data_IF_616456859978
#
_entry.id   IF_616456859978
#
_cell.length_a   1.000
_cell.length_b   1.000
_cell.length_c   1.000
_cell.angle_alpha   90.00
_cell.angle_beta   90.00
_cell.angle_gamma   90.00
#
_symmetry.space_group_name_H-M   'P 1'
#
loop_
_entity.id
_entity.type
_entity.pdbx_description
1 polymer ?
#
# COMPACT_ATOMS: atom_id res chain seq x y z
N UNK A 1 13.33 13.35 -24.40
CA UNK A 1 12.54 13.50 -25.49
C UNK A 1 11.07 13.15 -25.46
N UNK A 2 10.32 13.91 -25.87
CA UNK A 2 8.39 13.84 -25.57
C UNK A 2 8.19 12.06 -25.52
N UNK A 3 7.47 11.72 -24.64
CA UNK A 3 6.88 11.01 -24.44
C UNK A 3 5.40 10.41 -25.85
N UNK A 4 5.40 9.71 -26.37
CA UNK A 4 4.16 9.47 -27.33
C UNK A 4 3.21 10.38 -26.44
N UNK A 5 1.92 11.39 -26.96
CA UNK A 5 1.13 11.61 -26.38
C UNK A 5 0.07 9.98 -26.40
N UNK A 6 -0.12 9.41 -24.68
CA UNK A 6 -0.73 8.48 -24.73
C UNK A 6 -2.47 8.72 -25.16
N UNK A 7 -2.73 7.79 -25.95
CA UNK A 7 -4.63 8.04 -26.08
C UNK A 7 -5.23 7.73 -24.72
N UNK A 8 -5.53 8.52 -23.84
CA UNK A 8 -6.50 8.37 -22.72
C UNK A 8 -7.59 7.80 -23.20
N UNK A 9 -8.40 7.17 -21.85
CA UNK A 9 -9.78 6.77 -22.11
C UNK A 9 -10.48 7.81 -22.24
N UNK A 10 -11.77 7.86 -23.19
CA UNK A 10 -13.02 8.70 -22.96
C UNK A 10 -13.49 8.36 -21.71
N UNK A 11 -13.20 7.83 -20.69
CA UNK A 11 -14.27 7.77 -19.75
C UNK A 11 -14.21 8.44 -18.77
N UNK A 12 -15.48 9.34 -17.99
CA UNK A 12 -15.66 10.63 -16.87
C UNK A 12 -15.03 9.79 -15.70
N UNK A 13 -14.63 10.11 -14.99
CA UNK A 13 -14.18 8.84 -13.67
C UNK A 13 -14.68 10.52 -12.55
N UNK A 14 -15.29 10.02 -11.58
CA UNK A 14 -15.94 10.74 -10.46
C UNK A 14 -14.68 10.33 -8.91
N UNK A 15 -13.98 10.69 -8.94
CA UNK A 15 -12.81 9.99 -7.60
C UNK A 15 -13.44 10.50 -6.55
N UNK A 16 -14.11 9.75 -5.90
CA UNK A 16 -14.93 9.67 -4.21
C UNK A 16 -13.79 9.60 -3.29
N UNK A 17 -13.39 10.47 -2.64
CA UNK A 17 -12.79 10.44 -1.49
C UNK A 17 -13.18 11.10 -0.13
N UNK A 18 -12.84 10.89 1.10
CA UNK A 18 -13.45 11.83 2.36
C UNK A 18 -11.90 12.69 3.11
N UNK A 19 -11.18 12.43 2.12
CA UNK A 19 -9.36 12.77 2.65
C UNK A 19 -9.31 14.02 1.38
N UNK A 20 -8.69 14.54 1.74
CA UNK A 20 -7.48 15.41 0.44
C UNK A 20 -6.74 14.56 -0.48
N UNK A 21 -6.80 14.35 -1.14
CA UNK A 21 -6.20 13.72 -2.13
C UNK A 21 -4.38 14.31 -2.48
N UNK A 22 -4.93 16.06 -2.56
CA UNK A 22 -3.41 16.19 -2.56
C UNK A 22 -2.32 16.04 -1.52
N UNK A 23 -2.75 15.74 -0.24
CA UNK A 23 -1.92 15.19 0.69
C UNK A 23 -1.12 14.04 0.90
N UNK A 24 0.38 13.93 0.38
CA UNK A 24 0.83 12.97 0.76
C UNK A 24 1.37 11.96 1.48
N UNK A 25 0.45 12.46 2.72
CA UNK A 25 0.76 11.97 4.20
C UNK A 25 -0.46 10.86 4.39
N UNK A 26 -1.73 12.16 3.63
CA UNK A 26 -2.87 10.85 3.74
C UNK A 26 -2.99 9.35 3.56
N UNK A 27 -3.32 8.68 4.08
CA UNK A 27 -3.63 7.38 3.69
C UNK A 27 -1.85 6.61 2.62
N UNK A 28 -0.85 6.63 3.53
CA UNK A 28 0.61 6.76 3.00
C UNK A 28 0.59 6.90 1.69
N UNK A 29 -0.03 8.05 1.62
CA UNK A 29 0.12 8.95 0.08
C UNK A 29 -0.54 8.08 -1.27
N UNK A 30 -1.07 6.93 -0.64
CA UNK A 30 -1.72 6.08 -2.10
C UNK A 30 -2.76 6.75 -2.62
N UNK A 31 -3.45 8.10 -1.97
CA UNK A 31 -4.89 8.60 -2.34
C UNK A 31 -4.41 9.68 -3.43
N UNK A 32 -3.01 9.99 -3.09
CA UNK A 32 -2.34 11.09 -3.91
C UNK A 32 -1.79 10.30 -5.33
N UNK A 33 -0.96 9.46 -5.00
CA UNK A 33 -0.06 8.76 -6.60
C UNK A 33 -1.56 8.26 -7.32
N UNK A 34 -2.33 7.31 -6.97
CA UNK A 34 -3.11 6.81 -7.50
C UNK A 34 -4.15 7.99 -8.29
N UNK A 35 -4.33 9.13 -7.69
CA UNK A 35 -5.32 9.92 -8.16
C UNK A 35 -4.44 10.13 -9.83
N UNK A 36 -2.93 10.83 -9.71
CA UNK A 36 -1.63 11.33 -10.70
C UNK A 36 -2.22 9.85 -12.03
N UNK A 37 -2.10 8.81 -11.66
CA UNK A 37 -2.61 7.54 -12.39
C UNK A 37 -3.95 7.68 -13.18
N UNK A 38 -4.78 8.32 -12.44
CA UNK A 38 -6.48 7.71 -12.86
C UNK A 38 -5.97 9.02 -13.72
N UNK A 39 -5.47 10.41 -13.46
CA UNK A 39 -5.42 11.53 -14.35
C UNK A 39 -4.28 11.49 -15.55
N UNK A 40 -3.55 10.45 -15.53
CA UNK A 40 -2.71 9.82 -16.88
C UNK A 40 -3.29 8.73 -17.59
N UNK A 41 -4.54 8.16 -17.24
CA UNK A 41 -5.50 7.41 -17.92
C UNK A 41 -6.37 7.72 -18.66
N UNK A 42 -7.45 8.62 -17.88
CA UNK A 42 -8.53 9.44 -18.53
C UNK A 42 -8.77 10.60 -18.61
N UNK A 43 -9.51 10.88 -19.68
CA UNK A 43 -9.79 12.52 -19.86
C UNK A 43 -9.98 13.59 -18.83
N UNK A 44 -11.17 12.77 -18.08
CA UNK A 44 -12.08 13.51 -17.06
C UNK A 44 -12.33 13.07 -15.77
N UNK A 45 -11.09 13.41 -14.60
CA UNK A 45 -10.76 12.74 -13.79
C UNK A 45 -11.42 13.72 -12.49
N UNK A 46 -12.71 14.30 -12.13
CA UNK A 46 -13.61 15.04 -10.86
C UNK A 46 -12.95 14.21 -9.70
N UNK A 47 -12.48 14.93 -8.66
CA UNK A 47 -12.71 14.95 -7.21
C UNK A 47 -13.52 15.09 -6.44
N UNK A 48 -14.39 14.33 -6.14
CA UNK A 48 -15.85 14.37 -5.17
C UNK A 48 -15.29 13.72 -3.71
N UNK A 49 -14.43 15.40 -3.19
CA UNK A 49 -13.98 15.39 -1.88
C UNK A 49 -13.62 16.93 -1.53
N UNK A 50 -12.84 16.98 -0.39
CA UNK A 50 -12.90 16.40 0.79
C UNK A 50 -14.17 16.09 1.05
N UNK A 51 -14.58 15.33 1.87
CA UNK A 51 -15.63 15.19 2.88
C UNK A 51 -15.66 16.24 3.93
N UNK A 52 -16.78 17.72 4.07
CA UNK A 52 -16.98 18.22 5.45
C UNK A 52 -16.91 17.08 6.80
N UNK A 53 -17.83 16.26 6.05
CA UNK A 53 -18.45 15.73 7.62
C UNK A 53 -17.50 15.15 8.78
N UNK A 54 -16.38 14.92 7.80
CA UNK A 54 -15.44 14.13 8.52
C UNK A 54 -14.64 14.91 9.48
N UNK A 55 -14.33 16.12 9.35
CA UNK A 55 -13.61 17.38 10.01
C UNK A 55 -14.51 17.78 11.13
N UNK A 56 -15.76 17.83 11.03
CA UNK A 56 -16.75 18.44 11.91
C UNK A 56 -16.79 17.20 13.01
N UNK A 57 -17.12 15.83 12.98
CA UNK A 57 -17.36 15.06 13.92
C UNK A 57 -16.02 14.46 14.67
N UNK A 58 -14.97 14.07 14.50
CA UNK A 58 -14.19 13.23 14.59
C UNK A 58 -13.10 13.81 15.80
N UNK A 59 -13.65 14.94 16.02
CA UNK A 59 -12.55 15.78 17.37
C UNK A 59 -13.58 15.71 18.99
N UNK A 60 -14.89 15.74 18.51
CA UNK A 60 -15.65 15.60 19.82
C UNK A 60 -16.46 15.33 20.45
N UNK A 61 -16.79 14.11 19.37
CA UNK A 61 -17.77 12.67 19.54
C UNK A 61 -16.86 11.39 20.19
N UNK A 62 -16.07 11.58 19.19
CA UNK A 62 -14.89 10.47 19.67
C UNK A 62 -14.40 10.80 21.09
N UNK A 63 -13.88 11.90 21.45
CA UNK A 63 -13.63 12.03 23.00
C UNK A 63 -14.57 11.55 24.10
N UNK A 64 -16.12 12.32 23.87
CA UNK A 64 -17.31 11.82 24.64
C UNK A 64 -17.04 10.05 24.89
N UNK A 65 -17.34 9.38 23.56
CA UNK A 65 -17.34 8.01 23.38
C UNK A 65 -16.38 7.20 24.37
N UNK A 66 -15.08 7.76 24.09
CA UNK A 66 -13.79 7.29 24.73
C UNK A 66 -14.17 7.05 26.43
N UNK A 67 -15.20 8.27 26.92
CA UNK A 67 -15.36 8.61 28.25
C UNK A 67 -16.21 7.76 28.62
N UNK A 68 -17.54 7.48 27.66
CA UNK A 68 -18.18 6.60 28.46
C UNK A 68 -18.24 5.27 28.25
N UNK A 69 -17.40 4.80 27.62
CA UNK A 69 -16.89 2.96 27.32
C UNK A 69 -15.22 3.11 27.55
N UNK A 70 -15.28 3.39 29.00
CA UNK A 70 -13.40 3.42 29.63
C UNK A 70 -12.63 2.09 28.96
N UNK A 71 -13.28 0.80 28.07
CA UNK A 71 -11.88 -0.28 27.71
C UNK A 71 -12.36 -0.69 26.52
N UNK A 72 -13.86 -0.06 25.65
CA UNK A 72 -13.46 -0.47 24.51
C UNK A 72 -14.05 1.01 23.40
N UNK A 73 -13.45 0.56 22.33
CA UNK A 73 -13.34 1.72 21.63
C UNK A 73 -14.65 1.63 20.53
N UNK A 74 -15.73 2.41 20.55
CA UNK A 74 -16.49 3.15 19.28
C UNK A 74 -15.51 3.14 17.99
N UNK A 75 -15.81 2.49 16.88
CA UNK A 75 -15.23 2.80 15.51
C UNK A 75 -16.33 4.02 14.82
N UNK A 76 -16.48 4.74 15.14
CA UNK A 76 -17.05 5.96 14.63
C UNK A 76 -16.55 5.71 12.96
N UNK A 77 -15.47 5.60 12.42
CA UNK A 77 -15.12 6.46 11.38
C UNK A 77 -15.82 4.69 10.28
N UNK A 78 -16.41 3.43 10.51
CA UNK A 78 -16.78 2.67 10.57
C UNK A 78 -18.22 2.41 11.21
N UNK A 79 -18.75 3.24 10.92
CA UNK A 79 -20.63 3.27 11.52
C UNK A 79 -21.68 3.62 10.36
N UNK A 80 -22.81 3.50 10.81
CA UNK A 80 -23.80 3.72 9.91
C UNK A 80 -24.36 5.22 9.95
N UNK A 81 -23.79 6.02 11.34
CA UNK A 81 -23.95 7.62 11.43
C UNK A 81 -23.01 7.99 10.27
N UNK A 82 -22.02 7.99 10.13
CA UNK A 82 -20.91 8.26 9.24
C UNK A 82 -21.41 8.14 7.41
N UNK A 83 -21.67 6.98 7.43
CA UNK A 83 -22.46 6.78 6.11
C UNK A 83 -23.45 7.01 5.65
N UNK A 84 -24.61 7.16 6.56
CA UNK A 84 -25.37 8.28 6.39
C UNK A 84 -25.18 9.29 6.31
N UNK A 85 -24.38 10.38 6.91
CA UNK A 85 -23.65 11.14 6.73
C UNK A 85 -23.08 11.68 5.47
N UNK A 86 -22.48 10.91 5.05
CA UNK A 86 -21.80 10.67 3.54
C UNK A 86 -22.42 10.66 2.23
N UNK A 87 -23.35 9.79 2.40
CA UNK A 87 -24.44 9.28 0.98
C UNK A 87 -25.36 10.74 1.39
N UNK A 88 -25.60 11.50 2.19
CA UNK A 88 -26.30 13.00 1.71
C UNK A 88 -24.67 13.85 0.89
N UNK A 89 -24.04 14.35 1.46
CA UNK A 89 -22.50 14.42 1.49
C UNK A 89 -22.45 14.12 -0.72
N UNK A 90 -22.41 13.46 -1.18
CA UNK A 90 -21.95 12.72 -1.82
C UNK A 90 -22.80 12.76 -3.21
N UNK A 91 -24.27 12.45 -2.37
CA UNK A 91 -25.18 12.31 -3.40
C UNK A 91 -25.61 14.12 -3.92
N UNK A 92 -25.65 14.65 -2.84
CA UNK A 92 -25.31 16.26 -2.99
C UNK A 92 -24.22 16.51 -4.15
N UNK A 93 -23.31 16.44 -3.86
CA UNK A 93 -22.07 16.53 -4.90
C UNK A 93 -21.85 16.02 -6.38
N UNK A 94 -22.99 14.73 -6.27
CA UNK A 94 -22.70 13.98 -7.56
C UNK A 94 -24.15 14.70 -8.46
N UNK A 95 -25.07 15.54 -8.30
CA UNK A 95 -26.15 15.94 -8.39
C UNK A 95 -25.69 16.69 -9.67
N UNK A 96 -26.54 15.99 -10.63
CA UNK A 96 -26.56 16.82 -12.29
C UNK A 96 -25.33 16.82 -13.06
N UNK A 97 -24.07 15.92 -12.54
CA UNK A 97 -23.23 15.73 -12.89
C UNK A 97 -23.26 14.04 -13.75
N UNK A 98 -22.52 14.01 -14.80
CA UNK A 98 -22.08 12.52 -15.80
C UNK A 98 -20.77 12.22 -15.77
N UNK A 99 -21.33 11.16 -15.30
CA UNK A 99 -19.78 10.04 -15.05
C UNK A 99 -20.41 8.87 -15.09
N UNK A 100 -18.95 7.93 -15.83
CA UNK A 100 -19.26 6.41 -16.46
C UNK A 100 -18.79 5.50 -15.13
N UNK A 101 -17.94 6.24 -14.47
CA UNK A 101 -17.81 5.64 -13.25
C UNK A 101 -17.47 6.16 -11.35
N UNK A 102 -18.18 5.81 -10.60
CA UNK A 102 -17.17 6.51 -9.05
C UNK A 102 -16.22 5.77 -9.07
N UNK A 103 -14.99 6.68 -8.75
CA UNK A 103 -14.06 5.26 -8.10
C UNK A 103 -13.98 5.78 -6.46
N UNK A 104 -13.64 4.83 -5.66
CA UNK A 104 -13.73 4.68 -4.57
C UNK A 104 -12.83 4.29 -3.49
N UNK A 105 -11.47 4.55 -3.51
CA UNK A 105 -10.68 4.24 -2.93
C UNK A 105 -10.51 3.98 -1.47
N UNK A 106 -10.59 2.65 -0.68
CA UNK A 106 -10.41 2.47 0.65
C UNK A 106 -12.01 3.40 1.20
N UNK A 107 -12.46 3.37 0.60
CA UNK A 107 -13.67 4.03 0.93
C UNK A 107 -14.85 3.92 0.99
N UNK A 108 -15.03 1.89 2.19
CA UNK A 108 -16.56 1.31 2.08
C UNK A 108 -17.35 2.12 3.02
N UNK A 109 -17.32 3.08 3.69
CA UNK A 109 -18.07 3.84 4.83
C UNK A 109 -18.94 4.95 3.94
N UNK A 110 -18.03 5.34 2.78
CA UNK A 110 -18.77 6.60 2.11
C UNK A 110 -19.54 5.78 0.97
N UNK A 111 -19.84 4.83 0.72
CA UNK A 111 -20.20 3.89 -0.71
C UNK A 111 -21.31 3.20 0.03
N UNK A 112 -21.24 2.56 1.27
CA UNK A 112 -21.99 1.62 1.91
C UNK A 112 -23.69 1.66 1.53
N UNK A 113 -24.31 3.46 1.50
CA UNK A 113 -25.55 3.85 1.46
C UNK A 113 -25.88 4.89 0.49
N UNK A 114 -24.33 5.28 -0.36
CA UNK A 114 -24.60 5.69 -1.44
C UNK A 114 -25.76 5.45 -2.76
N UNK A 115 -26.46 5.44 -2.94
CA UNK A 115 -27.57 5.43 -3.79
C UNK A 115 -27.48 5.79 -5.11
N UNK A 116 -26.15 5.97 -6.14
CA UNK A 116 -26.09 6.64 -7.44
C UNK A 116 -26.54 5.62 -8.46
N UNK A 117 -26.88 6.47 -9.28
CA UNK A 117 -27.38 5.43 -10.65
C UNK A 117 -25.69 4.96 -11.41
N UNK A 118 -24.55 5.73 -10.63
CA UNK A 118 -23.58 5.83 -11.42
C UNK A 118 -22.97 4.31 -11.18
N UNK A 119 -21.96 3.37 -11.71
CA UNK A 119 -21.60 2.66 -11.81
C UNK A 119 -20.36 2.62 -10.43
N UNK A 120 -20.18 2.19 -9.64
CA UNK A 120 -19.03 1.82 -8.04
C UNK A 120 -18.51 1.33 -8.14
N UNK A 121 -16.68 1.87 -8.85
CA UNK A 121 -15.72 0.81 -8.25
C UNK A 121 -15.24 1.21 -7.27
N UNK A 122 -14.97 -0.08 -6.25
CA UNK A 122 -14.60 0.46 -4.77
C UNK A 122 -12.80 -0.34 -5.27
N UNK A 123 -12.08 0.08 -4.64
CA UNK A 123 -10.68 -0.33 -4.53
C UNK A 123 -9.77 -0.22 -3.36
N UNK A 124 -9.23 -1.47 -2.63
CA UNK A 124 -9.31 -1.58 -1.35
C UNK A 124 -7.52 -2.48 -1.13
N UNK A 125 -6.68 -2.73 0.11
CA UNK A 125 -5.77 -3.56 0.11
C UNK A 125 -6.39 -4.96 1.32
N UNK A 126 -7.90 -4.36 1.54
CA UNK A 126 -8.21 -5.07 2.81
C UNK A 126 -9.56 -4.83 3.04
N UNK A 127 -10.30 -6.18 3.27
CA UNK A 127 -11.91 -5.76 4.62
C UNK A 127 -11.94 -5.41 5.49
N UNK A 128 -12.57 -5.17 6.04
CA UNK A 128 -13.00 -4.56 7.83
C UNK A 128 -12.68 -5.84 8.27
N UNK A 129 -13.20 -7.09 7.75
CA UNK A 129 -12.85 -8.35 8.97
C UNK A 129 -11.40 -8.53 8.99
N UNK A 130 -10.79 -8.60 7.71
CA UNK A 130 -9.07 -8.76 7.87
C UNK A 130 -8.59 -7.78 8.83
N UNK A 131 -8.90 -6.34 8.55
CA UNK A 131 -8.11 -5.56 9.67
C UNK A 131 -8.65 -5.65 11.01
N UNK A 132 -9.25 -5.96 11.42
CA UNK A 132 -9.91 -6.24 13.27
C UNK A 132 -9.59 -7.21 13.69
N UNK A 133 -8.87 -6.75 14.54
CA UNK A 133 -7.43 -7.58 15.53
C UNK A 133 -6.45 -8.32 14.77
N UNK A 134 -5.91 -7.56 12.98
CA UNK A 134 -4.68 -7.69 12.72
C UNK A 134 -4.27 -6.73 13.08
N UNK A 135 -3.91 -5.30 13.08
CA UNK A 135 -3.48 -4.41 13.62
C UNK A 135 -3.89 -4.01 14.77
N UNK A 136 -2.99 -3.77 15.89
CA UNK A 136 -3.39 -3.00 17.54
C UNK A 136 -4.10 -2.24 17.44
N UNK A 137 -3.88 -0.90 16.49
CA UNK A 137 -4.79 0.29 16.34
C UNK A 137 -6.31 0.00 15.85
N UNK A 138 -6.55 -0.82 15.31
CA UNK A 138 -8.03 -1.42 14.57
C UNK A 138 -8.36 -2.89 15.51
N UNK A 139 -7.93 -2.94 16.74
CA UNK A 139 -8.50 -3.49 17.71
C UNK A 139 -9.30 -2.61 18.88
N UNK A 140 -9.95 -4.01 19.88
CA UNK A 140 -10.82 -3.91 20.92
C UNK A 140 -11.79 -2.72 20.97
N UNK A 141 -12.62 -3.22 20.06
CA UNK A 141 -13.72 -2.63 19.38
C UNK A 141 -15.07 -2.97 20.67
N UNK A 142 -16.07 -2.64 20.35
CA UNK A 142 -17.46 -2.43 20.94
C UNK A 142 -17.69 -3.67 19.90
N UNK A 143 -18.65 -4.78 20.21
CA UNK A 143 -19.07 -6.13 19.32
C UNK A 143 -19.89 -5.13 18.19
N UNK A 144 -21.22 -4.24 19.01
CA UNK A 144 -21.49 -3.37 18.18
C UNK A 144 -20.87 -2.63 17.06
N UNK A 145 -19.82 -2.26 17.38
CA UNK A 145 -19.10 -1.34 16.40
C UNK A 145 -18.55 -2.14 15.22
N UNK A 146 -17.93 -3.65 15.78
CA UNK A 146 -17.57 -4.79 14.60
C UNK A 146 -18.75 -5.14 13.78
N UNK A 147 -19.81 -5.59 14.28
CA UNK A 147 -21.24 -5.76 13.82
C UNK A 147 -21.14 -4.68 12.68
N UNK A 148 -21.49 -3.54 12.87
CA UNK A 148 -21.83 -2.27 12.12
C UNK A 148 -20.61 -2.18 10.97
N UNK A 149 -19.02 -2.18 11.03
CA UNK A 149 -18.04 -2.03 10.35
C UNK A 149 -18.46 -3.43 8.85
N UNK A 150 -18.62 -4.71 9.87
CA UNK A 150 -18.42 -5.74 8.33
C UNK A 150 -20.07 -5.17 8.00
N UNK A 151 -21.37 -4.79 8.57
CA UNK A 151 -22.45 -4.19 7.63
C UNK A 151 -22.22 -3.83 6.59
N UNK A 152 -21.18 -2.69 7.00
CA UNK A 152 -21.08 -0.90 6.19
C UNK A 152 -19.76 -2.26 5.36
N UNK A 153 -19.07 -3.07 5.15
CA UNK A 153 -18.13 -3.21 4.30
C UNK A 153 -19.19 -4.11 3.03
N UNK A 154 -20.13 -4.95 3.87
CA UNK A 154 -20.98 -5.50 3.07
C UNK A 154 -21.70 -5.02 2.11
N UNK A 155 -22.47 -3.92 2.44
CA UNK A 155 -22.92 -3.09 1.97
C UNK A 155 -22.10 -2.15 0.89
N UNK A 156 -20.70 -1.65 1.33
CA UNK A 156 -20.40 -1.01 -0.34
C UNK A 156 -19.69 -2.19 -1.21
N UNK A 157 -19.33 -3.57 -0.80
CA UNK A 157 -18.84 -4.71 -2.07
C UNK A 157 -20.32 -4.50 -2.68
N UNK A 158 -21.37 -4.58 -2.07
CA UNK A 158 -22.73 -5.28 -3.22
C UNK A 158 -23.16 -3.58 -3.80
N UNK A 159 -22.57 -2.51 -3.33
CA UNK A 159 -23.09 -1.67 -4.45
C UNK A 159 -22.16 -1.09 -5.19
N UNK A 160 -21.13 -1.72 -5.20
CA UNK A 160 -20.01 -2.06 -6.19
C UNK A 160 -20.43 -2.73 -7.35
N UNK A 161 -20.13 -1.75 -8.67
CA UNK A 161 -20.27 -2.73 -9.67
C UNK A 161 -18.98 -3.68 -10.23
N UNK A 162 -17.75 -3.11 -9.67
CA UNK A 162 -16.32 -3.75 -10.04
C UNK A 162 -16.09 -3.65 -8.36
N UNK A 163 -14.82 -4.86 -8.13
CA UNK A 163 -14.22 -4.70 -6.87
C UNK A 163 -12.77 -4.68 -7.28
N UNK A 164 -12.17 -3.79 -6.79
CA UNK A 164 -10.04 -4.24 -7.16
C UNK A 164 -9.56 -4.43 -5.59
N UNK A 165 -8.74 -5.39 -5.81
CA UNK A 165 -7.94 -5.43 -4.51
C UNK A 165 -6.95 -5.68 -4.65
N UNK A 166 -5.86 -5.31 -3.90
CA UNK A 166 -4.36 -5.08 -4.30
C UNK A 166 -3.50 -6.45 -3.74
N UNK A 167 -4.54 -7.47 -3.22
CA UNK A 167 -4.00 -8.98 -2.90
C UNK A 167 -4.89 -9.87 -2.95
N UNK A 168 -4.66 -11.02 -3.40
CA UNK A 168 -5.45 -12.34 -3.24
C UNK A 168 -6.02 -12.34 -1.68
N UNK A 169 -5.28 -12.08 -0.69
CA UNK A 169 -5.58 -12.03 0.29
C UNK A 169 -6.82 -11.51 0.61
N UNK A 170 -6.69 -10.04 0.10
CA UNK A 170 -7.87 -9.36 0.32
C UNK A 170 -8.77 -9.63 -0.62
N UNK A 171 -8.67 -10.38 -1.75
CA UNK A 171 -9.99 -10.97 -2.85
C UNK A 171 -10.80 -12.27 -1.96
N UNK A 172 -9.64 -12.82 -1.44
CA UNK A 172 -10.53 -13.81 -1.10
C UNK A 172 -11.17 -13.84 0.58
N UNK A 173 -10.72 -13.14 1.18
CA UNK A 173 -11.84 -12.26 2.22
C UNK A 173 -13.11 -11.97 1.84
N UNK A 174 -13.34 -10.68 0.33
CA UNK A 174 -14.41 -10.16 -0.36
C UNK A 174 -15.32 -11.67 -0.89
N UNK A 175 -14.64 -12.51 -1.21
CA UNK A 175 -16.10 -13.38 -2.20
C UNK A 175 -16.08 -14.63 -0.39
N UNK A 176 -14.95 -14.85 -0.08
CA UNK A 176 -15.46 -16.50 0.71
C UNK A 176 -16.55 -15.55 1.95
N UNK A 177 -16.19 -14.06 2.61
CA UNK A 177 -16.43 -13.79 3.90
C UNK A 177 -17.86 -12.60 3.55
N UNK A 178 -17.85 -12.09 2.66
CA UNK A 178 -18.78 -11.09 2.13
C UNK A 178 -19.52 -11.23 1.10
N UNK A 179 -19.12 -12.27 0.37
CA UNK A 179 -20.38 -13.12 -0.90
C UNK A 179 -20.04 -12.05 -1.78
N UNK A 180 -18.60 -11.28 -2.00
CA UNK A 180 -18.47 -10.02 -3.56
C UNK A 180 -18.52 -11.67 -4.50
N UNK A 181 -18.77 -10.95 -5.91
CA UNK A 181 -18.80 -11.44 -7.08
C UNK A 181 -17.71 -11.97 -7.45
N UNK A 182 -17.37 -12.89 -8.15
CA UNK A 182 -16.18 -13.39 -7.93
C UNK A 182 -15.47 -12.95 -9.53
N UNK A 183 -16.66 -12.93 -10.34
CA UNK A 183 -16.26 -12.14 -11.56
C UNK A 183 -16.47 -10.42 -12.58
N UNK A 184 -16.72 -10.01 -10.48
CA UNK A 184 -16.63 -8.47 -10.86
C UNK A 184 -15.58 -8.06 -9.61
N UNK A 185 -14.72 -8.83 -9.03
CA UNK A 185 -13.65 -8.92 -8.42
C UNK A 185 -12.46 -9.24 -9.14
N UNK A 186 -11.17 -8.33 -9.43
CA UNK A 186 -10.19 -7.96 -9.64
C UNK A 186 -9.05 -7.78 -9.26
N UNK A 187 -7.79 -8.33 -9.19
CA UNK A 187 -6.60 -7.94 -8.89
C UNK A 187 -5.83 -7.08 -9.04
N UNK A 188 -5.47 -5.74 -8.78
CA UNK A 188 -4.84 -5.03 -8.56
C UNK A 188 -3.74 -4.24 -8.20
N UNK A 189 -2.62 -4.27 -7.91
CA UNK A 189 -1.84 -4.10 -6.85
C UNK A 189 -1.50 -2.38 -6.87
N UNK A 190 -1.24 -2.04 -5.69
CA UNK A 190 -1.30 -1.10 -5.39
C UNK A 190 0.57 -0.13 -5.99
N UNK A 191 0.20 0.70 -6.88
CA UNK A 191 2.00 1.32 -7.50
C UNK A 191 2.58 1.53 -6.24
N UNK A 192 3.88 2.32 -6.60
CA UNK A 192 4.38 2.42 -5.52
C UNK A 192 4.77 4.14 -5.52
N UNK A 193 4.50 4.62 -4.25
CA UNK A 193 4.32 5.90 -3.89
C UNK A 193 5.75 6.86 -4.31
N UNK A 194 6.48 7.04 -5.36
CA UNK A 194 7.62 7.21 -5.45
C UNK A 194 7.00 8.60 -7.23
N UNK A 195 7.58 9.37 -6.97
CA UNK A 195 7.72 10.39 -8.16
C UNK A 195 8.78 10.74 -9.19
N UNK A 196 9.85 9.70 -9.05
CA UNK A 196 10.79 9.10 -10.12
C UNK A 196 11.01 8.02 -9.92
N UNK A 197 11.44 7.35 -11.08
CA UNK A 197 11.85 6.14 -11.41
C UNK A 197 13.24 5.92 -11.86
N UNK A 198 14.25 5.61 -11.21
CA UNK A 198 15.72 5.88 -12.43
C UNK A 198 16.14 4.76 -13.01
N UNK A 199 16.68 5.28 -13.81
CA UNK A 199 17.25 4.99 -14.99
C UNK A 199 17.80 3.18 -14.62
N UNK A 200 17.43 1.86 -15.49
CA UNK A 200 18.49 0.83 -14.62
C UNK A 200 19.89 0.91 -14.56
N UNK A 201 20.43 1.53 -15.24
CA UNK A 201 21.78 1.56 -15.19
C UNK A 201 22.29 2.53 -14.41
N UNK A 202 21.79 3.72 -13.80
CA UNK A 202 21.95 4.31 -12.31
C UNK A 202 21.48 3.14 -11.23
N UNK A 203 20.73 1.76 -11.21
CA UNK A 203 20.77 1.38 -9.80
C UNK A 203 21.96 0.60 -9.71
N UNK A 204 22.36 -0.48 -10.89
CA UNK A 204 23.68 -0.90 -11.34
C UNK A 204 24.59 -0.53 -10.75
N UNK A 205 25.24 1.04 -11.07
CA UNK A 205 26.03 1.77 -11.13
C UNK A 205 26.18 2.83 -9.51
N UNK A 206 24.83 2.46 -8.97
CA UNK A 206 24.69 3.58 -6.96
C UNK A 206 25.42 2.06 -6.50
N UNK A 207 25.31 0.65 -6.53
CA UNK A 207 26.01 -0.12 -6.06
C UNK A 207 27.17 -0.85 -6.25
N UNK A 208 27.71 -0.90 -4.95
CA UNK A 208 29.38 -1.33 -5.03
C UNK A 208 29.25 -2.95 -4.57
N UNK A 209 30.53 -3.85 -5.44
CA UNK A 209 30.11 -5.53 -4.83
C UNK A 209 30.88 -5.58 -3.19
N UNK A 210 31.76 -4.80 -2.92
CA UNK A 210 32.27 -4.81 -1.67
C UNK A 210 31.51 -4.83 -0.17
N UNK A 211 30.59 -4.12 -0.55
CA UNK A 211 29.67 -3.92 1.31
C UNK A 211 28.08 -4.06 0.86
N UNK A 212 26.93 -5.39 2.09
CA UNK A 212 25.90 -5.38 1.38
C UNK A 212 25.21 -4.68 2.26
N UNK A 213 24.59 -3.45 1.82
CA UNK A 213 23.67 -2.48 2.33
C UNK A 213 22.55 -3.09 2.37
N UNK A 214 21.71 -3.04 3.72
CA UNK A 214 20.37 -3.42 4.01
C UNK A 214 19.71 -2.23 4.27
N UNK A 215 18.34 -1.99 4.23
CA UNK A 215 17.77 -0.80 3.71
C UNK A 215 16.04 -1.30 5.32
N UNK A 216 16.17 -0.97 6.02
CA UNK A 216 14.96 -1.53 6.62
C UNK A 216 13.97 -0.19 6.80
N UNK A 217 12.92 -0.11 6.28
CA UNK A 217 12.02 1.23 5.92
C UNK A 217 10.43 0.57 6.38
N UNK A 218 10.14 0.97 7.75
CA UNK A 218 9.10 0.87 8.45
C UNK A 218 8.88 2.30 9.12
N UNK A 219 7.60 2.36 9.63
CA UNK A 219 7.51 3.34 10.50
C UNK A 219 6.50 2.71 12.46
N UNK A 220 6.86 1.30 12.38
CA UNK A 220 6.60 0.99 13.55
C UNK A 220 7.84 -0.26 13.83
N UNK A 221 8.68 -0.39 14.97
CA UNK A 221 9.84 -1.04 14.84
C UNK A 221 9.69 -2.71 14.90
N UNK A 222 8.11 -3.07 16.07
CA UNK A 222 7.49 -4.11 16.47
C UNK A 222 6.76 -4.57 15.34
N UNK A 223 6.05 -3.92 15.06
CA UNK A 223 5.58 -5.01 14.17
C UNK A 223 5.83 -5.17 12.63
N UNK A 224 7.36 -3.98 12.31
CA UNK A 224 7.99 -4.32 10.94
C UNK A 224 9.17 -5.23 11.32
N UNK A 225 9.33 -5.71 12.03
CA UNK A 225 10.30 -6.84 12.71
C UNK A 225 11.41 -6.52 12.58
N UNK A 226 11.79 -4.98 13.13
CA UNK A 226 12.93 -4.47 13.24
C UNK A 226 14.05 -5.10 14.05
N UNK A 227 14.11 -5.87 14.96
CA UNK A 227 14.34 -7.00 15.91
C UNK A 227 15.71 -7.96 14.85
N UNK A 228 13.98 -8.20 13.96
CA UNK A 228 14.84 -9.43 13.04
C UNK A 228 15.75 -8.83 11.97
N UNK A 229 15.66 -7.89 11.40
CA UNK A 229 16.22 -6.96 11.05
C UNK A 229 17.86 -7.07 11.14
N UNK A 230 17.74 -6.30 12.07
CA UNK A 230 18.93 -5.78 13.43
C UNK A 230 19.80 -7.22 13.49
N UNK A 231 19.14 -8.33 13.82
CA UNK A 231 20.03 -9.55 14.09
C UNK A 231 20.25 -10.57 12.96
N UNK A 232 19.86 -10.33 11.76
CA UNK A 232 20.14 -10.76 10.34
C UNK A 232 21.65 -10.41 10.19
N UNK A 233 21.41 -8.59 10.17
CA UNK A 233 22.47 -7.86 10.33
C UNK A 233 24.14 -8.48 10.95
N UNK A 234 23.75 -8.16 12.57
CA UNK A 234 24.64 -9.09 12.94
C UNK A 234 24.85 -10.38 12.80
N UNK A 235 24.09 -10.94 11.92
CA UNK A 235 24.25 -12.64 11.91
C UNK A 235 25.72 -12.48 10.58
N UNK A 236 24.70 -11.92 9.66
CA UNK A 236 26.07 -11.50 8.46
C UNK A 236 27.57 -10.98 9.02
N UNK A 237 27.37 -9.89 9.37
CA UNK A 237 28.21 -9.17 10.27
C UNK A 237 29.70 -10.72 10.78
N UNK A 238 28.65 -11.45 11.87
CA UNK A 238 29.91 -12.53 12.46
C UNK A 238 30.15 -13.59 11.39
N UNK A 239 29.31 -13.62 10.49
CA UNK A 239 29.79 -14.71 8.81
C UNK A 239 31.43 -13.69 8.24
N UNK A 240 31.59 -12.96 8.58
CA UNK A 240 32.60 -11.96 8.08
C UNK A 240 32.51 -11.44 6.81
N UNK A 241 30.88 -11.34 6.27
CA UNK A 241 30.22 -10.55 5.25
C UNK A 241 29.83 -8.87 6.09
N UNK A 242 30.81 -8.15 4.82
CA UNK A 242 30.96 -6.55 5.38
C UNK A 242 29.47 -5.88 4.67
N UNK A 243 28.73 -5.50 5.72
CA UNK A 243 27.79 -5.03 5.74
C UNK A 243 26.84 -3.97 6.14
N UNK A 244 26.05 -3.14 5.99
CA UNK A 244 25.54 -1.35 6.56
C UNK A 244 24.14 -2.00 6.84
N UNK A 245 23.70 -1.51 8.14
CA UNK A 245 22.49 -1.39 7.64
C UNK A 245 21.63 -0.01 8.15
N UNK A 246 20.84 0.39 6.88
CA UNK A 246 20.04 1.73 7.23
C UNK A 246 18.55 1.39 7.78
N UNK A 247 18.31 1.63 9.01
CA UNK A 247 16.96 1.79 9.59
C UNK A 247 16.40 3.56 9.14
N UNK A 248 15.11 3.17 8.69
CA UNK A 248 14.46 4.15 8.36
C UNK A 248 13.25 4.41 8.34
N UNK A 249 12.46 5.75 8.95
CA UNK A 249 11.30 5.80 9.34
C UNK A 249 10.59 5.58 10.96
N UNK A 250 11.65 4.63 12.11
CA UNK A 250 11.38 4.45 13.01
C UNK A 250 13.03 4.29 13.80
N UNK A 251 12.81 4.80 15.69
CA UNK A 251 13.99 4.57 16.43
C UNK A 251 13.60 3.65 16.82
N UNK A 252 14.80 2.64 16.83
CA UNK A 252 14.80 1.65 17.64
C UNK A 252 14.66 1.54 19.15
N UNK A 253 14.14 0.80 20.19
CA UNK A 253 13.70 0.70 21.34
C UNK A 253 15.34 1.05 22.27
N UNK A 254 16.38 0.58 21.72
CA UNK A 254 17.63 0.92 22.48
C UNK A 254 18.47 1.12 21.69
N UNK A 255 18.79 1.95 21.91
CA UNK A 255 20.46 2.30 21.59
C UNK A 255 21.29 1.57 20.74
N UNK A 256 21.99 1.80 19.35
CA UNK A 256 22.96 1.06 18.76
C UNK A 256 24.03 1.58 19.00
N UNK A 257 25.24 1.16 18.94
CA UNK A 257 26.17 1.96 18.89
C UNK A 257 26.96 0.73 17.85
N UNK A 258 26.80 0.87 16.79
CA UNK A 258 27.69 0.40 15.69
C UNK A 258 27.39 1.61 14.43
N UNK A 259 29.12 1.24 14.18
CA UNK A 259 28.93 2.18 12.77
C UNK A 259 28.25 2.18 11.54
N UNK A 260 28.55 0.48 11.66
CA UNK A 260 27.53 0.34 10.16
C UNK A 260 26.31 0.42 10.08
N UNK A 261 25.63 0.64 11.13
CA UNK A 261 24.43 1.16 11.70
C UNK A 261 24.28 2.63 11.34
N UNK A 262 22.89 2.87 10.40
CA UNK A 262 22.52 4.40 10.17
C UNK A 262 20.89 4.00 10.59
N UNK A 263 21.02 5.02 11.51
CA UNK A 263 19.07 5.92 11.97
C UNK A 263 18.79 6.41 11.48
N UNK A 264 17.53 6.53 10.51
CA UNK A 264 17.01 7.97 10.17
C UNK A 264 15.79 8.00 10.71
N UNK A 265 15.01 8.93 11.50
CA UNK A 265 13.81 8.54 12.34
C UNK A 265 13.00 8.44 11.89
N UNK A 266 12.86 9.54 10.49
CA UNK A 266 11.87 9.86 9.49
C UNK A 266 12.16 11.10 8.04
N UNK A 267 11.60 10.25 7.25
CA UNK A 267 11.89 10.78 5.86
C UNK A 267 10.34 11.62 5.33
N UNK A 268 10.25 13.06 5.20
CA UNK A 268 8.91 13.67 4.65
C UNK A 268 9.03 13.65 3.24
N UNK A 269 8.50 12.67 2.73
CA UNK A 269 8.63 12.90 0.78
C UNK A 269 7.92 13.94 0.37
N UNK A 270 7.26 14.79 1.32
CA UNK A 270 6.95 16.27 0.32
C UNK A 270 7.56 17.52 0.52
N UNK A 271 9.16 17.12 1.32
CA UNK A 271 10.02 18.12 1.28
C UNK A 271 11.17 17.59 0.41
N UNK A 272 11.71 18.24 -0.96
CA UNK A 272 12.22 17.97 -2.13
C UNK A 272 13.59 17.43 -1.58
N UNK A 273 14.44 17.77 -0.56
CA UNK A 273 15.46 17.33 0.07
C UNK A 273 15.08 15.92 0.90
N UNK A 274 14.64 15.99 1.54
CA UNK A 274 13.96 14.77 2.52
C UNK A 274 13.91 13.69 1.34
N UNK A 275 12.99 14.01 0.17
CA UNK A 275 12.75 13.00 -0.82
C UNK A 275 13.80 12.53 -1.91
N UNK A 276 14.74 13.18 -1.93
CA UNK A 276 16.38 12.91 -2.29
C UNK A 276 16.92 12.30 -1.64
N UNK A 277 16.77 12.38 -0.41
CA UNK A 277 17.42 11.30 0.78
C UNK A 277 16.77 10.25 0.66
N UNK A 278 15.35 10.16 0.70
CA UNK A 278 14.75 8.42 0.38
C UNK A 278 15.45 7.79 -0.81
N UNK A 279 15.78 9.07 -2.07
CA UNK A 279 15.99 8.20 -3.41
C UNK A 279 17.29 7.54 -3.55
N UNK A 280 18.12 8.18 -3.02
CA UNK A 280 19.78 7.83 -2.61
C UNK A 280 19.67 6.77 -1.65
N UNK A 281 19.04 6.44 -0.34
CA UNK A 281 18.99 5.54 0.66
C UNK A 281 18.50 3.84 -0.57
N UNK A 282 17.29 4.20 -1.22
CA UNK A 282 17.00 3.26 -2.24
C UNK A 282 18.48 3.07 -2.73
N UNK A 283 18.90 3.91 -4.39
CA UNK A 283 19.69 3.59 -4.83
C UNK A 283 20.68 3.10 -4.65
N UNK A 284 21.10 2.94 -3.05
CA UNK A 284 22.23 2.60 -2.38
C UNK A 284 22.13 1.25 -2.09
N UNK A 285 20.65 0.90 -1.56
CA UNK A 285 20.39 -0.47 -0.81
C UNK A 285 20.70 -1.67 -2.32
N UNK A 286 20.99 -3.09 -1.22
CA UNK A 286 21.33 -3.64 -2.15
C UNK A 286 19.90 -5.04 -1.67
N UNK A 287 19.36 -4.53 -0.74
CA UNK A 287 18.15 -5.78 -0.16
C UNK A 287 17.14 -4.66 0.71
N UNK A 288 15.78 -4.57 0.57
CA UNK A 288 15.14 -4.33 1.45
C UNK A 288 14.72 -5.22 2.19
N UNK A 289 15.00 -5.24 3.98
CA UNK A 289 14.87 -6.25 4.83
C UNK A 289 13.35 -5.82 5.77
N UNK A 290 12.31 -6.07 5.50
CA UNK A 290 11.66 -5.70 6.57
C UNK A 290 10.81 -6.95 6.65
N UNK A 291 10.76 -7.75 7.75
CA UNK A 291 10.46 -9.12 8.44
C UNK A 291 9.06 -9.04 9.20
N UNK A 292 8.28 -7.78 8.52
CA UNK A 292 7.19 -7.51 9.39
C UNK A 292 5.45 -9.00 9.60
N UNK A 293 5.39 -8.28 10.85
CA UNK A 293 4.33 -9.45 11.41
C UNK A 293 2.65 -9.22 11.24
N UNK A 294 2.45 -7.68 10.57
CA UNK A 294 1.50 -7.84 9.81
C UNK A 294 1.53 -6.80 8.68
N UNK A 295 0.71 -7.09 8.01
CA UNK A 295 0.93 -6.31 6.11
C UNK A 295 -0.13 -6.61 5.68
N UNK A 296 -1.40 -5.38 5.10
CA UNK A 296 -2.08 -5.78 4.20
C UNK A 296 -1.46 -5.87 3.07
N UNK A 297 -0.77 -5.07 1.87
CA UNK A 297 0.19 -4.73 0.78
C UNK A 297 1.16 -4.67 0.79
N UNK A 298 1.61 -3.76 1.79
CA UNK A 298 3.00 -2.97 1.62
C UNK A 298 3.59 -2.47 0.83
N UNK A 299 3.24 -1.48 0.25
CA UNK A 299 3.63 -0.48 -0.87
C UNK A 299 5.43 -0.31 -0.59
N UNK A 300 6.13 -0.26 0.22
CA UNK A 300 7.72 -0.27 0.19
C UNK A 300 8.39 -1.37 -0.42
N UNK A 301 7.19 -2.58 -0.89
CA UNK A 301 8.37 -3.56 -1.82
C UNK A 301 7.74 -3.02 -2.87
N UNK A 302 6.83 -2.27 -3.74
CA UNK A 302 6.82 -2.52 -4.52
C UNK A 302 7.78 -0.71 -5.22
N UNK A 303 7.40 0.20 -3.76
CA UNK A 303 9.15 1.22 -4.02
C UNK A 303 10.09 0.80 -4.22
N UNK A 304 10.31 -0.21 -2.98
CA UNK A 304 12.11 -0.92 -3.51
C UNK A 304 12.72 -1.61 -4.73
N UNK A 305 11.15 -2.60 -5.83
CA UNK A 305 11.17 -3.01 -6.72
C UNK A 305 11.43 -2.06 -7.80
N UNK A 306 11.06 -0.80 -7.60
CA UNK A 306 11.09 -0.13 -8.59
C UNK A 306 12.56 0.83 -8.75
N UNK A 307 13.48 1.06 -7.86
CA UNK A 307 14.73 0.90 -7.70
C UNK A 307 15.64 -0.64 -8.27
N UNK A 308 15.12 -1.66 -9.08
CA UNK A 308 15.42 -2.48 -8.75
C UNK A 308 16.32 -2.76 -7.19
N UNK A 309 15.55 -2.93 -5.78
CA UNK A 309 16.12 -3.88 -4.56
C UNK A 309 15.29 -4.61 -4.32
N UNK A 310 15.54 -6.18 -4.90
CA UNK A 310 14.99 -7.16 -4.06
C UNK A 310 14.32 -7.33 -2.69
N UNK A 311 13.27 -7.65 -1.85
CA UNK A 311 13.04 -7.73 -0.87
C UNK A 311 12.93 -8.65 -0.01
N UNK A 312 13.15 -8.72 1.13
CA UNK A 312 13.04 -9.87 2.15
C UNK A 312 12.30 -9.66 2.98
N UNK A 313 11.07 -10.30 3.05
CA UNK A 313 9.61 -10.26 4.03
C UNK A 313 9.18 -11.62 4.04
N UNK A 314 8.10 -11.51 5.47
CA UNK A 314 7.74 -12.45 5.99
C UNK A 314 6.14 -12.88 5.41
N UNK A 315 6.33 -13.99 5.15
CA UNK A 315 4.62 -14.71 4.41
C UNK A 315 3.97 -14.39 5.30
N UNK A 316 3.26 -13.03 5.00
CA UNK A 316 1.75 -12.85 6.13
C UNK A 316 1.26 -11.86 5.20
N UNK A 317 -0.39 -12.02 5.29
CA UNK A 317 -1.25 -10.99 4.69
C UNK A 317 -1.29 -10.75 3.08
N UNK A 318 -1.09 -9.64 2.62
CA UNK A 318 -1.10 -9.63 1.32
C UNK A 318 0.36 -9.25 0.63
N UNK A 319 1.23 -9.64 1.20
CA UNK A 319 2.52 -10.04 0.84
C UNK A 319 2.44 -10.44 -0.50
N UNK A 320 2.06 -11.41 -0.43
CA UNK A 320 2.36 -12.65 -1.56
C UNK A 320 1.75 -12.27 -2.53
N UNK A 321 1.40 -10.97 -3.12
CA UNK A 321 0.92 -10.20 -4.01
C UNK A 321 2.10 -9.25 -4.73
N UNK A 322 2.42 -8.38 -3.88
CA UNK A 322 3.37 -7.52 -4.11
C UNK A 322 5.34 -8.47 -4.49
N UNK A 323 5.53 -9.29 -3.74
CA UNK A 323 6.75 -10.23 -3.55
C UNK A 323 6.54 -11.81 -4.48
N UNK A 324 7.27 -11.79 -5.47
CA UNK A 324 7.15 -13.07 -6.16
C UNK A 324 8.90 -13.82 -5.30
N UNK A 325 8.26 -14.47 -5.31
CA UNK A 325 10.16 -15.69 -4.44
C UNK A 325 10.71 -16.56 -5.57
N UNK A 326 11.74 -15.88 -5.57
CA UNK A 326 12.92 -15.64 -6.83
C UNK A 326 13.02 -14.97 -7.75
N UNK A 327 11.61 -13.50 -7.60
CA UNK A 327 11.56 -12.64 -8.89
C UNK A 327 11.96 -11.28 -8.25
N UNK A 328 11.27 -11.17 -7.05
CA UNK A 328 11.65 -9.33 -6.36
C UNK A 328 12.25 -9.67 -5.23
N UNK A 329 12.17 -10.48 -4.69
CA UNK A 329 12.74 -10.85 -3.38
C UNK A 329 12.12 -12.19 -3.04
N UNK A 330 11.81 -12.50 -1.68
CA UNK A 330 11.74 -13.57 -0.64
C UNK A 330 10.89 -13.58 -0.07
N UNK A 331 9.61 -14.50 0.74
CA UNK A 331 9.09 -14.65 1.61
C UNK A 331 9.34 -15.57 2.62
N UNK A 332 9.92 -15.61 3.54
CA UNK A 332 10.19 -16.06 5.05
C UNK A 332 9.32 -16.48 5.84
N UNK A 333 8.77 -18.17 6.05
CA UNK A 333 8.20 -18.22 7.65
C UNK A 333 7.62 -17.06 8.63
N UNK A 334 6.57 -17.38 9.49
CA UNK A 334 6.61 -16.34 10.38
C UNK A 334 7.16 -16.57 11.45
N UNK A 335 7.86 -17.35 11.53
CA UNK A 335 8.85 -18.09 12.61
C UNK A 335 9.95 -17.75 12.51
N UNK A 336 10.63 -17.31 10.91
CA UNK A 336 11.95 -17.11 10.48
C UNK A 336 12.59 -16.21 11.69
N UNK A 337 13.75 -16.24 11.83
CA UNK A 337 14.40 -15.53 12.60
C UNK A 337 15.53 -14.46 11.97
N UNK A 338 16.90 -13.71 12.31
CA UNK A 338 17.88 -13.37 11.95
C UNK A 338 18.24 -13.84 10.85
N UNK A 339 18.86 -14.65 11.77
CA UNK A 339 19.56 -15.95 10.84
C UNK A 339 19.15 -16.43 9.56
N UNK A 340 18.00 -16.62 9.27
CA UNK A 340 17.18 -17.56 8.12
C UNK A 340 17.29 -16.25 7.13
N UNK A 341 16.97 -15.06 7.36
CA UNK A 341 16.78 -13.61 6.62
C UNK A 341 18.56 -13.37 6.05
N UNK A 342 20.01 -13.97 6.78
CA UNK A 342 20.81 -13.23 6.60
C UNK A 342 21.38 -14.41 5.77
N UNK A 343 21.28 -15.62 5.60
CA UNK A 343 21.45 -17.41 4.68
C UNK A 343 20.75 -16.69 3.09
N UNK A 344 19.57 -16.34 3.14
CA UNK A 344 19.22 -15.62 1.64
C UNK A 344 19.66 -14.61 1.47
N UNK A 345 20.64 -13.48 2.25
CA UNK A 345 21.12 -12.82 1.94
C UNK A 345 22.65 -13.06 1.10
N UNK A 346 22.71 -13.77 2.00
CA UNK A 346 24.40 -14.18 2.13
C UNK A 346 24.48 -14.90 0.76
N UNK A 347 23.10 -15.66 0.42
CA UNK A 347 23.74 -16.91 -0.69
C UNK A 347 23.10 -15.96 -2.10
N UNK A 348 22.68 -14.51 -2.37
CA UNK A 348 22.60 -14.29 -3.63
C UNK A 348 23.83 -13.20 -3.34
N UNK A 349 24.44 -12.52 -2.29
CA UNK A 349 25.58 -11.36 -2.37
C UNK A 349 26.86 -11.50 -2.28
N UNK A 350 27.09 -12.88 -1.89
CA UNK A 350 28.15 -13.91 -2.02
C UNK A 350 28.79 -13.77 -3.68
N UNK A 351 27.57 -14.31 -4.48
CA UNK A 351 27.96 -14.49 -6.14
C UNK A 351 26.99 -13.44 -6.55
N UNK A 352 27.47 -12.28 -6.20
CA UNK A 352 26.89 -10.94 -6.87
C UNK A 352 26.75 -11.05 -8.24
N UNK A 353 27.48 -11.46 -9.00
CA UNK A 353 27.05 -11.53 -10.48
C UNK A 353 26.39 -12.58 -11.28
N UNK A 354 26.60 -13.53 -10.62
CA UNK A 354 25.14 -15.03 -10.77
C UNK A 354 24.13 -14.70 -10.52
N UNK A 355 23.82 -14.09 -9.31
CA UNK A 355 22.69 -14.33 -8.02
C UNK A 355 21.98 -12.87 -7.84
N UNK A 356 22.50 -11.52 -7.11
CA UNK A 356 22.55 -11.27 -7.44
C UNK A 356 21.97 -10.03 -8.20
N UNK A 357 22.85 -9.74 -8.97
CA UNK A 357 22.05 -8.99 -10.54
C UNK A 357 21.38 -9.18 -11.10
N UNK A 358 20.79 -10.83 -11.36
CA UNK A 358 20.08 -11.36 -12.38
C UNK A 358 18.55 -11.17 -11.31
N UNK A 359 18.90 -11.09 -9.61
CA UNK A 359 17.64 -11.14 -8.65
C UNK A 359 16.85 -9.86 -8.93
N UNK A 360 18.16 -8.80 -8.76
CA UNK A 360 18.41 -6.91 -8.82
C UNK A 360 17.12 -7.02 -10.50
N UNK A 361 17.81 -7.04 -11.31
CA UNK A 361 17.03 -6.77 -12.66
C UNK A 361 16.13 -7.57 -13.05
N UNK A 362 15.62 -8.58 -12.17
CA UNK A 362 14.02 -9.50 -12.69
C UNK A 362 13.36 -8.65 -10.92
N UNK A 363 13.69 -8.25 -10.11
CA UNK A 363 12.71 -7.54 -9.06
C UNK A 363 12.27 -6.16 -10.23
N UNK A 364 13.25 -5.28 -10.62
CA UNK A 364 12.71 -4.21 -11.96
C UNK A 364 11.77 -4.48 -12.78
N UNK A 365 12.53 -5.61 -13.18
CA UNK A 365 11.35 -6.00 -14.69
C UNK A 365 10.02 -6.47 -14.05
N UNK A 366 10.11 -7.15 -13.08
CA UNK A 366 8.28 -7.20 -12.32
C UNK A 366 7.87 -6.57 -12.04
N UNK A 367 8.65 -5.35 -11.49
CA UNK A 367 7.99 -3.75 -11.71
C UNK A 367 6.74 -3.37 -12.36
N UNK A 368 7.77 -3.12 -13.99
CA UNK A 368 7.81 -2.64 -14.92
C UNK A 368 6.25 -3.60 -15.24
N UNK A 369 6.40 -4.38 -15.60
CA UNK A 369 5.56 -5.33 -16.09
C UNK A 369 4.30 -5.38 -15.46
N UNK A 370 4.39 -5.48 -13.76
CA UNK A 370 3.08 -5.97 -12.77
C UNK A 370 2.57 -4.64 -11.89
N UNK A 371 3.45 -3.73 -11.58
CA UNK A 371 3.34 -2.95 -10.25
C UNK A 371 3.85 -1.30 -10.62
N UNK A 372 3.85 -1.19 -12.02
CA UNK A 372 4.23 0.36 -12.47
C UNK A 372 2.85 1.05 -12.44
N UNK A 373 3.01 2.25 -12.12
CA UNK A 373 1.91 3.21 -12.52
C UNK A 373 1.62 2.96 -14.05
N UNK A 374 2.01 2.71 -15.06
CA UNK A 374 1.73 2.46 -16.40
C UNK A 374 1.00 1.03 -16.54
N UNK A 375 1.81 -0.05 -15.86
CA UNK A 375 0.89 -1.61 -15.70
C UNK A 375 -0.32 -1.36 -15.50
N UNK A 376 -0.49 -0.98 -14.30
CA UNK A 376 -1.84 -0.63 -13.30
C UNK A 376 -2.85 0.08 -13.68
N UNK A 377 -2.56 1.27 -14.57
CA UNK A 377 -3.34 2.16 -14.94
C UNK A 377 -3.96 1.43 -16.50
N UNK A 378 -2.92 0.78 -17.45
CA UNK A 378 -3.72 -0.15 -18.35
C UNK A 378 -4.37 -1.79 -18.17
N UNK A 379 -4.66 -1.87 -16.88
CA UNK A 379 -5.33 -3.08 -16.24
C UNK A 379 -6.80 -2.62 -16.15
N UNK A 380 -6.47 -1.48 -15.31
CA UNK A 380 -7.61 -0.77 -14.78
C UNK A 380 -8.49 -0.44 -16.13
N UNK A 381 -8.04 0.38 -16.79
CA UNK A 381 -8.77 1.25 -18.41
C UNK A 381 -9.28 -0.19 -19.03
N UNK A 382 -8.55 -1.66 -18.95
CA UNK A 382 -9.11 -2.24 -19.43
C UNK A 382 -10.28 -3.51 -18.52
N UNK A 383 -10.07 -3.56 -17.50
CA UNK A 383 -11.15 -3.81 -16.67
C UNK A 383 -12.55 -2.74 -16.90
N UNK A 384 -12.40 -1.81 -16.64
CA UNK A 384 -13.56 -0.91 -16.74
C UNK A 384 -14.36 -0.51 -17.92
N UNK A 385 -13.35 -0.68 -18.94
CA UNK A 385 -13.92 -0.65 -20.26
C UNK A 385 -14.92 -2.19 -20.53
N UNK A 386 -14.17 -3.34 -20.17
CA UNK A 386 -15.42 -4.86 -20.41
C UNK A 386 -16.27 -4.44 -19.39
N UNK A 387 -16.26 -3.69 -18.29
CA UNK A 387 -17.51 -3.79 -17.77
C UNK A 387 -18.39 -2.95 -18.10
N UNK A 388 -18.29 -2.03 -18.99
CA UNK A 388 -19.08 -1.31 -19.57
C UNK A 388 -20.04 -1.59 -20.97
N UNK A 389 -19.10 -2.48 -21.55
CA UNK A 389 -19.16 -3.27 -22.64
C UNK A 389 -20.38 -4.36 -21.94
N UNK A 390 -20.09 -5.26 -21.55
CA UNK A 390 -20.75 -6.44 -20.72
C UNK A 390 -22.44 -5.59 -19.91
N UNK A 391 -22.54 -4.27 -20.33
CA UNK A 391 -23.99 -3.70 -19.58
C UNK A 391 -24.77 -2.99 -20.72
N UNK A 392 -24.32 -3.02 -21.55
CA UNK A 392 -24.60 -2.89 -23.50
C UNK A 392 -25.40 -4.08 -24.30
#
# INVERSE_FOLDING_TARGET
MHSPHKIKSGLRIAFLTSFDPSNKKAMSGVSYYFLKILREQFEVVDIIGPAKTRKVLNGRINRLLRFIFKRKRYNLDHSFLMSFLYKFEFEHKLKGKQYDFIFALRASTEIALLNAKIPVVYYSDATFKLLYNYYDWFSGFLKLSVAEGNKIEQLALRNSSVCLFASEWAIKSAVEQYGCDPEATYLLPFPPNVDHIPEIELTDKSRTTGICNLLFLGVEWERKGGQIALDAYYSLKSRGIKCSLTICGCIPPEPIEDEGINVIPYLNKNLEVEYMQFEQMMLNSHFLILPTRAECYGIVFAEASSYAVPSLATQTGGIGSVIKDGINGFRLPLEANGADYADVIETHFSDYAEKYLPLSRSSRKYFEEHISAEAIGKKMVQILENTLSKKQ
#
